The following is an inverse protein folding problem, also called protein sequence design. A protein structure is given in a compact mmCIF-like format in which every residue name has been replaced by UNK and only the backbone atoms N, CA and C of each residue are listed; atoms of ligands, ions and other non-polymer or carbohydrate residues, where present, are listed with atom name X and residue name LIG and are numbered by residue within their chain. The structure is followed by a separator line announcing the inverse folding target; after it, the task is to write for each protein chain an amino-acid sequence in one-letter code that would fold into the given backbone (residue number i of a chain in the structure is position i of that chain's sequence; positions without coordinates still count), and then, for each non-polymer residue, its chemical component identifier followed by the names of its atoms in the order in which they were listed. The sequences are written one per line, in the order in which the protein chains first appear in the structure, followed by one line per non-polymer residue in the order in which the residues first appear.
data_IF_283827331405
#
_entry.id   IF_283827331405
#
_cell.length_a   1.000
_cell.length_b   1.000
_cell.length_c   1.000
_cell.angle_alpha   90.00
_cell.angle_beta   90.00
_cell.angle_gamma   90.00
#
_symmetry.space_group_name_H-M   'P 1'
#
loop_
_entity.id
_entity.type
_entity.pdbx_description
1 polymer ?
#
# COMPACT_ATOMS: atom_id res chain seq x y z
N UNK A 1 -10.03 16.73 -11.69
CA UNK A 1 -10.47 16.41 -12.94
C UNK A 1 -10.36 14.88 -13.45
N UNK A 2 -10.86 13.94 -14.09
CA UNK A 2 -10.82 12.57 -14.66
C UNK A 2 -9.63 13.27 -16.08
N UNK A 3 -8.61 12.22 -15.89
CA UNK A 3 -7.76 12.20 -16.70
C UNK A 3 -7.96 11.65 -18.44
N UNK A 4 -7.73 12.58 -19.29
CA UNK A 4 -7.90 12.00 -20.90
C UNK A 4 -7.83 10.17 -20.91
N UNK A 5 -8.88 9.54 -21.91
CA UNK A 5 -8.23 8.25 -21.97
C UNK A 5 -7.16 7.63 -22.61
N UNK A 6 -6.76 6.29 -22.28
CA UNK A 6 -5.69 6.41 -22.72
C UNK A 6 -5.08 6.82 -24.05
N UNK A 7 -4.08 6.85 -24.35
CA UNK A 7 -3.76 7.30 -25.63
C UNK A 7 -2.81 6.19 -26.30
N UNK A 8 -2.77 5.83 -27.89
CA UNK A 8 -2.28 4.46 -28.24
C UNK A 8 -1.22 4.59 -27.86
N UNK A 9 -0.63 4.88 -27.34
CA UNK A 9 1.19 4.79 -26.48
C UNK A 9 1.03 4.62 -25.69
N UNK A 10 0.10 4.67 -24.48
CA UNK A 10 0.02 3.97 -23.22
C UNK A 10 -0.61 2.75 -23.32
N UNK A 11 -1.74 2.56 -24.50
CA UNK A 11 -1.92 1.62 -24.54
C UNK A 11 -1.11 0.47 -24.81
N UNK A 12 0.13 0.86 -25.23
CA UNK A 12 1.15 -0.29 -25.86
C UNK A 12 1.83 -0.33 -24.79
N UNK A 13 2.24 0.31 -24.41
CA UNK A 13 2.63 0.62 -22.63
C UNK A 13 2.54 -0.90 -21.34
N UNK A 14 1.12 -0.29 -21.79
CA UNK A 14 0.32 -1.14 -20.74
C UNK A 14 -0.38 -2.59 -21.39
N UNK A 15 0.09 -2.82 -22.63
CA UNK A 15 -0.40 -3.92 -23.46
C UNK A 15 -0.42 -5.30 -22.38
N UNK A 16 0.29 -5.55 -21.36
CA UNK A 16 0.78 -6.76 -21.01
C UNK A 16 -0.34 -7.14 -19.91
N UNK A 17 -1.04 -5.57 -19.31
CA UNK A 17 -2.05 -5.64 -18.54
C UNK A 17 -3.31 -6.08 -19.26
N UNK A 18 -3.66 -5.10 -20.57
CA UNK A 18 -4.42 -4.98 -21.04
C UNK A 18 -4.86 -6.81 -21.88
N UNK A 19 -3.79 -7.57 -22.15
CA UNK A 19 -4.13 -8.96 -22.95
C UNK A 19 -4.70 -9.68 -21.61
N UNK A 20 -5.07 -9.32 -20.34
CA UNK A 20 -5.52 -9.85 -19.34
C UNK A 20 -6.77 -10.20 -19.13
N UNK A 21 -7.44 -11.45 -19.45
CA UNK A 21 -9.12 -11.23 -19.98
C UNK A 21 -9.60 -10.32 -18.63
N UNK A 22 -8.86 -10.77 -17.24
CA UNK A 22 -9.84 -10.40 -16.02
C UNK A 22 -9.86 -8.58 -16.07
N UNK A 23 -8.52 -7.93 -16.91
CA UNK A 23 -8.73 -6.65 -16.55
C UNK A 23 -9.02 -5.83 -18.01
N UNK A 24 -7.94 -6.57 -18.91
CA UNK A 24 -8.91 -5.45 -20.23
C UNK A 24 -8.88 -4.14 -20.14
N UNK A 25 -9.03 -3.85 -21.14
CA UNK A 25 -8.43 -2.09 -21.62
C UNK A 25 -9.56 -1.33 -20.21
N UNK A 26 -10.51 -1.58 -20.17
CA UNK A 26 -12.06 -1.18 -19.61
C UNK A 26 -11.07 -1.27 -17.76
N UNK A 27 -9.97 -2.67 -17.36
CA UNK A 27 -9.56 -2.24 -16.27
C UNK A 27 -8.24 -1.40 -16.25
N UNK A 28 -7.26 -1.65 -17.26
CA UNK A 28 -6.11 -0.52 -17.23
C UNK A 28 -6.79 0.86 -17.52
N UNK A 29 -8.39 0.92 -17.68
CA UNK A 29 -8.63 2.85 -18.06
C UNK A 29 -9.07 3.23 -16.35
N UNK A 30 -9.42 2.13 -15.53
CA UNK A 30 -9.95 2.31 -14.04
C UNK A 30 -8.03 2.64 -13.74
N UNK A 31 -7.32 2.04 -13.49
CA UNK A 31 -5.69 1.87 -13.15
C UNK A 31 -5.20 3.54 -13.27
N UNK A 32 -5.12 3.65 -14.85
CA UNK A 32 -4.94 4.55 -15.47
C UNK A 32 -5.67 6.29 -14.48
N UNK A 33 -7.26 6.09 -14.70
CA UNK A 33 -7.64 7.23 -13.71
C UNK A 33 -7.81 7.77 -11.82
N UNK A 34 -7.32 6.58 -11.68
CA UNK A 34 -7.04 6.35 -9.82
C UNK A 34 -6.09 6.93 -9.40
N UNK A 35 -5.96 6.91 -8.33
CA UNK A 35 -5.46 7.97 -7.54
C UNK A 35 -4.88 6.92 -5.98
N UNK A 36 -4.02 6.60 -6.00
CA UNK A 36 -3.46 5.81 -4.69
C UNK A 36 -2.36 6.48 -3.46
N UNK A 37 -2.96 6.20 -1.91
CA UNK A 37 -2.18 7.06 -1.22
C UNK A 37 -1.44 6.09 -0.56
N UNK A 38 -0.08 6.20 -0.55
CA UNK A 38 0.79 5.00 -0.19
C UNK A 38 1.48 5.67 1.25
N UNK A 39 1.26 5.03 2.21
CA UNK A 39 2.23 5.57 3.71
C UNK A 39 3.17 4.87 4.03
N UNK A 40 4.23 5.25 3.93
CA UNK A 40 5.75 4.77 4.41
C UNK A 40 6.37 4.25 3.10
N UNK A 41 7.63 4.56 3.13
CA UNK A 41 8.63 4.57 1.86
C UNK A 41 9.65 3.40 2.25
N UNK A 42 9.53 2.58 3.29
CA UNK A 42 10.07 1.92 4.05
C UNK A 42 10.40 0.72 2.63
N UNK A 43 10.90 -0.75 3.77
CA UNK A 43 10.81 -1.62 2.58
C UNK A 43 9.36 -2.43 2.00
N UNK A 44 8.74 -2.15 2.72
CA UNK A 44 6.93 -2.55 1.80
C UNK A 44 6.71 -1.34 0.70
N UNK A 45 7.06 -0.14 1.05
CA UNK A 45 6.16 0.79 0.19
C UNK A 45 7.21 1.21 -0.88
N UNK A 46 8.76 0.98 -0.98
CA UNK A 46 9.12 0.65 -2.25
C UNK A 46 8.96 -0.53 -3.05
N UNK A 47 8.77 -1.56 -2.97
CA UNK A 47 7.95 -2.43 -4.20
C UNK A 47 6.55 -1.49 -4.55
N UNK A 48 5.75 -1.20 -3.50
CA UNK A 48 4.10 -0.84 -3.62
C UNK A 48 4.21 0.23 -4.38
N UNK A 49 5.11 1.12 -4.67
CA UNK A 49 5.08 2.25 -5.21
C UNK A 49 5.85 2.29 -6.58
N UNK A 50 6.82 1.02 -6.84
CA UNK A 50 7.63 0.53 -8.15
C UNK A 50 6.15 -0.16 -8.97
N UNK A 51 5.76 -1.18 -8.54
CA UNK A 51 4.73 -1.82 -9.34
C UNK A 51 3.19 -0.79 -9.25
N UNK A 52 2.83 -0.17 -8.78
CA UNK A 52 1.63 0.75 -9.18
C UNK A 52 2.34 1.81 -9.95
N UNK A 53 3.70 2.68 -10.14
CA UNK A 53 3.91 3.67 -11.16
C UNK A 53 4.20 2.81 -12.37
N UNK A 54 4.93 1.35 -12.59
CA UNK A 54 5.14 0.92 -13.67
C UNK A 54 3.77 0.53 -14.31
N UNK A 55 2.35 0.41 -13.56
CA UNK A 55 1.19 -0.14 -13.64
C UNK A 55 0.65 0.92 -14.52
N UNK A 56 0.78 2.19 -14.33
CA UNK A 56 0.42 3.67 -14.28
C UNK A 56 -1.14 3.66 -13.85
N UNK A 57 -0.99 3.54 -12.37
CA UNK A 57 -1.94 4.08 -11.71
C UNK A 57 -1.34 5.47 -11.94
N UNK A 58 -2.55 6.50 -12.36
CA UNK A 58 -2.65 7.54 -12.32
C UNK A 58 -2.27 8.70 -11.78
N UNK A 59 -2.24 8.48 -10.32
CA UNK A 59 -1.80 9.45 -9.30
C UNK A 59 -1.13 8.70 -8.20
N UNK A 60 -0.34 8.78 -7.68
CA UNK A 60 0.31 8.61 -6.31
C UNK A 60 0.97 9.79 -5.56
N UNK A 61 0.08 9.62 -4.37
CA UNK A 61 0.31 10.03 -3.18
C UNK A 61 1.41 9.61 -2.12
N UNK A 62 2.71 9.83 -1.85
CA UNK A 62 3.99 9.07 -1.33
C UNK A 62 3.94 9.85 -0.02
N UNK A 63 3.47 9.53 1.40
CA UNK A 63 3.69 9.72 2.32
C UNK A 63 5.08 8.77 3.33
N UNK A 64 6.00 9.89 3.51
CA UNK A 64 7.09 9.57 4.76
C UNK A 64 7.67 10.80 5.17
N UNK A 65 8.04 10.40 6.36
CA UNK A 65 9.06 11.89 7.19
C UNK A 65 10.05 11.94 6.97
N UNK A 66 10.80 10.48 6.75
CA UNK A 66 12.14 9.64 7.01
C UNK A 66 12.92 10.41 5.92
N UNK A 67 14.62 10.40 6.22
CA UNK A 67 15.39 10.51 5.33
C UNK A 67 15.82 8.92 4.78
N UNK A 68 16.71 8.72 3.88
CA UNK A 68 17.36 7.70 3.19
C UNK A 68 18.60 7.53 4.14
N UNK A 69 18.25 6.31 4.68
CA UNK A 69 19.84 6.21 5.71
C UNK A 69 20.46 4.99 5.25
N UNK A 70 21.90 4.56 4.88
CA UNK A 70 22.79 3.34 4.40
C UNK A 70 22.25 2.29 4.46
N UNK A 71 21.99 2.04 6.47
CA UNK A 71 20.84 0.61 7.02
C UNK A 71 19.52 0.47 5.72
N UNK A 72 19.15 1.39 5.34
CA UNK A 72 17.89 0.94 4.69
C UNK A 72 18.30 0.40 3.51
N UNK A 73 19.04 0.83 2.39
CA UNK A 73 19.61 0.25 1.03
C UNK A 73 19.58 -1.76 1.19
N UNK A 74 19.52 -2.17 2.02
CA UNK A 74 19.94 -3.58 2.29
C UNK A 74 18.04 -3.99 1.72
N UNK A 75 17.24 -3.35 2.28
CA UNK A 75 15.75 -3.28 1.65
C UNK A 75 14.95 -2.95 1.15
N UNK A 76 15.13 -1.34 1.02
CA UNK A 76 14.72 -0.33 0.43
C UNK A 76 15.07 -0.38 -1.11
N UNK A 77 14.86 -1.10 -1.79
CA UNK A 77 15.51 -1.07 -2.83
C UNK A 77 15.48 0.00 -4.03
N UNK A 78 14.32 0.74 -3.99
CA UNK A 78 14.35 1.90 -4.92
C UNK A 78 15.39 3.31 -4.28
N UNK A 79 15.91 3.01 -3.84
CA UNK A 79 17.30 4.29 -3.00
C UNK A 79 18.59 3.44 -3.41
N UNK A 80 19.02 4.82 -3.68
CA UNK A 80 20.45 4.51 -4.35
C UNK A 80 21.31 4.75 -3.28
N UNK A 81 22.69 4.60 -2.98
CA UNK A 81 23.77 4.73 -2.31
C UNK A 81 23.73 6.41 -2.23
N UNK A 82 23.40 7.31 -3.16
CA UNK A 82 23.12 8.38 -3.87
C UNK A 82 22.52 9.33 -3.06
N UNK A 83 21.10 8.91 -2.56
CA UNK A 83 20.16 9.43 -2.27
C UNK A 83 19.75 9.20 -0.78
N UNK A 84 21.43 8.47 0.12
CA UNK A 84 21.20 8.86 1.48
C UNK A 84 21.48 10.36 1.87
N UNK A 85 20.38 10.78 3.16
CA UNK A 85 20.72 11.76 3.94
C UNK A 85 19.46 12.62 2.78
N UNK A 86 18.68 12.40 1.80
CA UNK A 86 17.86 13.02 1.26
C UNK A 86 16.19 12.14 1.47
N UNK A 87 15.53 13.11 1.81
CA UNK A 87 13.82 12.69 2.31
C UNK A 87 13.72 11.57 0.71
N UNK A 88 12.64 10.73 1.65
CA UNK A 88 12.68 9.63 1.23
C UNK A 88 11.74 9.84 -0.28
N UNK A 89 10.33 10.12 0.56
CA UNK A 89 9.50 10.78 -0.56
C UNK A 89 10.39 11.53 -2.18
N UNK A 90 11.20 12.19 -1.90
CA UNK A 90 11.86 12.76 -2.67
C UNK A 90 12.56 12.08 -3.91
N UNK A 91 13.00 11.20 -2.93
CA UNK A 91 14.46 10.12 -3.85
C UNK A 91 13.39 8.77 -4.35
N UNK A 92 11.92 8.67 -3.94
CA UNK A 92 11.01 7.65 -4.36
C UNK A 92 10.70 8.48 -5.75
N UNK A 93 10.13 9.78 -5.14
CA UNK A 93 9.48 10.79 -6.66
C UNK A 93 10.37 10.57 -7.92
N UNK A 94 11.76 10.76 -7.36
CA UNK A 94 12.30 11.12 -8.40
C UNK A 94 12.53 9.50 -9.15
N UNK A 95 13.03 8.49 -8.52
CA UNK A 95 13.12 7.25 -9.17
C UNK A 95 11.77 6.63 -10.11
N UNK A 96 10.57 7.20 -9.67
CA UNK A 96 9.47 6.61 -10.11
C UNK A 96 9.02 7.29 -11.24
N UNK A 97 9.34 8.88 -11.27
CA UNK A 97 9.06 9.62 -12.63
C UNK A 97 10.23 9.16 -13.40
N UNK A 98 11.51 8.53 -13.45
CA UNK A 98 12.21 7.77 -14.35
C UNK A 98 11.63 6.69 -14.49
N UNK A 99 10.78 5.74 -14.16
CA UNK A 99 10.54 4.87 -14.10
C UNK A 99 9.20 5.05 -15.29
N UNK A 100 8.25 6.28 -14.80
CA UNK A 100 7.02 6.49 -15.42
C UNK A 100 6.40 7.53 -15.45
N UNK A 101 7.02 8.51 -16.27
CA UNK A 101 6.95 10.07 -16.31
C UNK A 101 5.29 10.56 -17.03
N UNK A 102 4.47 9.52 -17.13
CA UNK A 102 3.20 9.90 -17.33
C UNK A 102 2.27 10.11 -16.66
N UNK A 103 2.47 9.42 -15.34
CA UNK A 103 1.64 9.58 -14.09
C UNK A 103 1.97 10.71 -13.10
N UNK A 104 1.17 10.99 -12.40
CA UNK A 104 1.48 12.05 -11.23
C UNK A 104 1.63 11.86 -10.06
N UNK A 105 2.78 12.70 -9.61
CA UNK A 105 3.20 12.12 -8.06
C UNK A 105 3.53 13.35 -7.30
N UNK A 106 2.48 13.16 -6.31
CA UNK A 106 2.59 13.92 -4.65
C UNK A 106 3.39 13.60 -3.88
N UNK A 107 3.84 14.37 -2.90
CA UNK A 107 5.03 14.10 -1.53
C UNK A 107 4.39 14.63 -0.65
N UNK A 108 4.22 13.96 0.12
CA UNK A 108 4.03 14.50 2.02
C UNK A 108 5.37 14.12 3.01
N UNK A 109 5.47 15.49 3.09
CA UNK A 109 6.86 15.06 3.89
C UNK A 109 6.67 14.80 5.72
N UNK A 110 5.46 14.72 6.06
CA UNK A 110 5.28 15.16 7.37
C UNK A 110 4.95 13.00 8.29
N UNK A 111 4.95 13.31 9.50
CA UNK A 111 4.66 12.24 10.08
C UNK A 111 3.15 12.53 10.45
N UNK A 112 2.42 11.66 9.95
CA UNK A 112 0.95 11.73 9.74
C UNK A 112 -0.01 11.66 10.98
N UNK A 113 -0.44 12.38 12.36
CA UNK A 113 -0.99 12.26 13.34
C UNK A 113 -2.73 13.22 13.04
N UNK A 114 -2.99 12.79 14.50
CA UNK A 114 -4.80 13.27 14.46
C UNK A 114 -5.04 14.69 13.71
N UNK A 115 -3.49 15.20 13.70
CA UNK A 115 -4.04 16.89 12.53
C UNK A 115 -3.76 16.94 11.47
N UNK A 116 -3.69 16.09 10.66
CA UNK A 116 -2.94 16.09 9.12
C UNK A 116 -4.13 15.68 8.48
N UNK A 117 -5.19 16.36 8.30
CA UNK A 117 -6.62 16.60 7.97
C UNK A 117 -6.45 15.17 6.76
N UNK A 118 -6.34 14.35 7.46
CA UNK A 118 -6.07 13.40 6.35
C UNK A 118 -7.64 12.45 6.10
N UNK A 119 -8.73 12.88 6.64
CA UNK A 119 -9.97 12.18 6.18
C UNK A 119 -10.25 13.65 4.58
N UNK A 120 -9.99 14.77 4.50
CA UNK A 120 -9.89 15.48 3.54
C UNK A 120 -8.97 15.45 2.31
N UNK A 121 -8.00 14.82 2.43
CA UNK A 121 -6.95 13.88 1.81
C UNK A 121 -7.49 12.73 1.18
N UNK A 122 -8.48 11.79 1.98
CA UNK A 122 -8.73 10.64 1.21
C UNK A 122 -10.21 10.63 0.76
N UNK A 123 -10.71 11.76 0.83
CA UNK A 123 -11.81 12.05 0.21
C UNK A 123 -11.31 12.06 -2.00
N UNK A 124 -9.81 11.98 -1.81
CA UNK A 124 -9.55 12.21 -3.60
C UNK A 124 -8.90 10.71 -3.90
N UNK A 125 -9.01 9.87 -2.65
CA UNK A 125 -8.26 8.78 -2.84
C UNK A 125 -9.09 7.50 -2.86
N UNK A 126 -8.91 6.87 -3.88
CA UNK A 126 -9.45 5.18 -4.54
C UNK A 126 -9.19 4.22 -3.93
N UNK A 127 -7.50 4.11 -3.22
CA UNK A 127 -6.94 2.95 -2.06
C UNK A 127 -5.89 3.87 -1.66
N UNK A 128 -6.00 3.18 -0.04
CA UNK A 128 -4.75 3.60 0.87
C UNK A 128 -4.28 2.10 0.22
N UNK A 129 -2.54 2.61 0.52
CA UNK A 129 -1.96 1.45 1.00
C UNK A 129 -0.74 1.85 2.22
N UNK A 130 -1.22 1.00 3.35
CA UNK A 130 -0.56 1.15 4.42
C UNK A 130 1.24 0.64 4.58
N UNK A 131 1.53 0.93 4.26
CA UNK A 131 3.26 0.26 4.61
C UNK A 131 4.04 0.59 5.67
N UNK A 132 2.98 0.55 6.63
CA UNK A 132 3.80 1.50 7.98
C UNK A 132 4.62 0.48 9.22
N UNK A 133 5.17 0.44 9.53
CA UNK A 133 5.82 -0.47 10.88
C UNK A 133 5.25 0.00 12.26
N UNK A 134 4.39 0.78 12.33
CA UNK A 134 3.80 1.45 14.08
C UNK A 134 2.32 1.28 13.59
N UNK A 135 2.00 1.02 15.42
CA UNK A 135 0.66 0.72 15.52
C UNK A 135 0.12 2.09 15.54
N UNK A 136 0.47 2.95 15.99
CA UNK A 136 -0.37 5.00 15.57
C UNK A 136 -0.53 4.62 14.48
N UNK A 137 0.11 4.36 13.53
CA UNK A 137 -0.37 5.27 11.82
C UNK A 137 -0.86 4.35 11.56
N UNK A 138 -1.57 3.10 12.09
CA UNK A 138 -2.08 1.54 11.35
C UNK A 138 -3.81 2.17 12.27
N UNK A 139 -3.68 2.88 12.91
CA UNK A 139 -4.93 2.87 13.73
C UNK A 139 -5.66 3.88 13.07
N UNK A 140 -4.65 5.07 13.05
CA UNK A 140 -4.93 6.24 12.38
C UNK A 140 -6.00 6.07 11.07
N UNK A 141 -4.62 5.89 9.77
CA UNK A 141 -5.75 5.19 8.56
C UNK A 141 -6.96 4.28 8.48
N UNK A 142 -6.85 3.36 9.62
CA UNK A 142 -7.81 2.35 9.68
C UNK A 142 -9.15 3.70 10.23
N UNK A 143 -9.14 4.02 10.98
CA UNK A 143 -10.26 5.19 11.57
C UNK A 143 -11.02 5.66 10.33
N UNK A 144 -10.02 6.47 9.74
CA UNK A 144 -9.75 7.84 8.91
C UNK A 144 -10.60 7.21 7.68
N UNK A 145 -9.65 6.01 6.79
CA UNK A 145 -10.33 5.16 5.79
C UNK A 145 -11.43 4.60 6.38
N UNK A 146 -12.17 4.09 7.28
CA UNK A 146 -13.50 3.43 7.83
C UNK A 146 -14.63 5.50 7.90
N UNK A 147 -13.98 5.85 8.22
CA UNK A 147 -14.83 7.29 8.14
C UNK A 147 -15.12 7.98 6.81
N UNK A 148 -14.34 7.48 5.84
CA UNK A 148 -13.83 8.09 4.44
C UNK A 148 -14.75 6.82 3.55
N UNK A 149 -14.90 5.50 4.01
CA UNK A 149 -15.19 4.07 3.15
C UNK A 149 -13.98 4.43 2.28
N UNK A 150 -12.49 4.70 2.18
CA UNK A 150 -11.80 4.36 1.66
C UNK A 150 -11.24 3.10 1.87
N UNK A 151 -11.19 2.39 0.76
CA UNK A 151 -10.44 0.99 0.83
C UNK A 151 -9.24 0.93 1.21
N UNK A 152 -8.45 -0.12 2.21
CA UNK A 152 -7.34 0.22 2.79
C UNK A 152 -6.53 -1.10 2.50
N UNK A 153 -5.11 -1.60 1.95
CA UNK A 153 -4.73 -2.83 2.05
C UNK A 153 -3.41 -2.40 2.96
N UNK A 154 -3.83 -2.99 3.73
CA UNK A 154 -2.86 -3.05 5.03
C UNK A 154 -1.68 -4.23 4.52
N UNK A 155 -0.08 -4.02 5.24
CA UNK A 155 0.55 -5.11 4.95
C UNK A 155 2.06 -4.98 6.18
N UNK A 156 2.46 -6.13 6.79
CA UNK A 156 3.64 -5.81 7.89
C UNK A 156 4.35 -7.34 7.44
N UNK A 157 5.69 -7.11 7.87
CA UNK A 157 6.89 -7.77 7.38
C UNK A 157 7.75 -8.01 8.81
N UNK A 158 7.91 -8.94 9.35
CA UNK A 158 9.48 -8.34 10.68
C UNK A 158 9.94 -10.58 10.53
N UNK A 159 11.25 -10.54 10.81
CA UNK A 159 11.89 -11.55 10.57
C UNK A 159 11.73 -12.23 9.14
N UNK A 160 11.45 -13.09 9.18
CA UNK A 160 10.98 -13.83 7.89
C UNK A 160 9.78 -14.36 7.49
N UNK A 161 8.77 -13.35 8.27
CA UNK A 161 7.25 -13.56 8.26
C UNK A 161 6.88 -12.44 7.76
N UNK A 162 5.29 -12.24 7.34
CA UNK A 162 4.39 -11.11 6.84
C UNK A 162 3.46 -11.44 6.84
N UNK A 163 2.54 -10.35 6.36
CA UNK A 163 0.95 -10.64 6.47
C UNK A 163 0.23 -9.41 5.69
N UNK A 164 -0.55 -10.02 4.83
CA UNK A 164 -1.70 -8.60 4.13
C UNK A 164 -3.20 -9.08 4.14
N UNK A 165 -3.96 -7.99 4.77
CA UNK A 165 -4.89 -7.94 4.47
C UNK A 165 -5.47 -6.75 3.60
N UNK A 166 -6.88 -7.21 3.35
CA UNK A 166 -7.65 -5.71 2.57
C UNK A 166 -8.62 -4.93 3.34
N UNK A 167 -9.10 -4.24 3.39
CA UNK A 167 -10.37 -3.74 4.54
C UNK A 167 -11.21 -2.82 3.21
N UNK A 168 -12.11 -3.51 2.44
CA UNK A 168 -13.19 -2.32 1.94
C UNK A 168 -13.75 -1.48 2.27
N UNK A 169 -13.95 -1.31 3.89
CA UNK A 169 -14.52 -0.20 4.61
C UNK A 169 -15.70 -0.32 4.17
N UNK A 170 -16.51 -1.07 3.57
CA UNK A 170 -17.85 -1.22 3.79
C UNK A 170 -18.75 -0.97 4.51
N UNK A 171 -19.99 -0.52 4.49
CA UNK A 171 -20.94 -0.69 5.91
C UNK A 171 -21.51 -2.29 6.32
N UNK A 172 -20.91 -2.45 7.37
CA UNK A 172 -20.90 -3.98 8.23
C UNK A 172 -19.68 -4.87 7.64
N UNK A 173 -18.92 -4.53 7.19
CA UNK A 173 -17.59 -5.53 7.12
C UNK A 173 -16.51 -4.89 7.94
N UNK A 174 -15.61 -5.91 8.27
CA UNK A 174 -14.23 -5.31 9.93
C UNK A 174 -13.45 -4.63 8.76
N UNK A 175 -12.73 -4.41 9.55
CA UNK A 175 -11.70 -2.96 10.00
C UNK A 175 -10.28 -3.91 10.17
N UNK A 176 -9.35 -2.60 9.94
CA UNK A 176 -7.83 -3.82 10.82
C UNK A 176 -8.14 -3.57 11.87
N UNK A 177 -8.95 -3.09 13.12
CA UNK A 177 -8.97 -2.87 14.17
C UNK A 177 -9.79 -4.25 14.85
N UNK A 178 -10.12 -4.78 13.67
CA UNK A 178 -10.73 -6.46 14.22
C UNK A 178 -9.81 -7.28 14.17
N UNK A 179 -8.68 -6.55 13.43
CA UNK A 179 -7.14 -7.65 13.35
C UNK A 179 -6.45 -7.93 13.98
N UNK A 180 -6.19 -6.76 14.62
CA UNK A 180 -4.91 -6.03 15.32
C UNK A 180 -5.15 -6.67 16.63
N UNK A 181 -6.59 -6.53 17.15
CA UNK A 181 -6.72 -7.29 18.60
C UNK A 181 -6.67 -8.83 18.67
N UNK A 182 -6.32 -9.48 17.80
CA UNK A 182 -5.90 -10.86 17.80
C UNK A 182 -4.40 -10.65 18.23
N UNK A 183 -3.65 -10.10 18.11
CA UNK A 183 -2.11 -10.36 17.98
C UNK A 183 -1.80 -9.64 19.25
N UNK A 184 -2.82 -8.81 20.17
CA UNK A 184 -1.99 -8.15 21.14
C UNK A 184 -1.69 -7.04 20.82
N UNK A 185 -0.52 -6.62 22.05
CA UNK A 185 0.06 -5.43 21.78
C UNK A 185 1.80 -5.67 21.18
N UNK A 186 1.68 -5.64 19.93
CA UNK A 186 2.55 -6.05 19.51
C UNK A 186 3.84 -4.63 19.71
N UNK A 187 4.85 -4.73 20.55
CA UNK A 187 5.57 -4.22 20.85
C UNK A 187 6.96 -3.94 20.17
N UNK A 188 7.52 -4.93 19.35
CA UNK A 188 8.54 -5.02 18.40
C UNK A 188 9.02 -4.30 17.30
N UNK A 189 9.51 -3.42 16.76
CA UNK A 189 9.55 -3.28 15.38
C UNK A 189 10.62 -3.72 14.73
N UNK A 190 10.58 -3.54 13.29
CA UNK A 190 11.21 -4.12 12.09
C UNK A 190 12.82 -4.05 12.33
N UNK A 191 12.85 -2.70 12.96
CA UNK A 191 13.95 -2.13 13.52
C UNK A 191 15.13 -2.78 14.75
N UNK A 192 13.92 -3.28 15.19
CA UNK A 192 14.54 -4.04 16.78
C UNK A 192 14.51 -5.87 16.00
N UNK A 193 14.02 -6.28 15.57
CA UNK A 193 14.01 -7.81 15.15
C UNK A 193 14.29 -8.27 14.20
N UNK A 194 14.68 -7.46 13.03
CA UNK A 194 15.02 -8.03 11.96
C UNK A 194 14.36 -7.94 11.06
N UNK A 195 14.59 -8.23 9.68
CA UNK A 195 13.69 -8.80 8.26
C UNK A 195 14.88 -8.91 7.69
N UNK A 196 14.30 -10.16 6.76
CA UNK A 196 15.36 -10.33 5.48
C UNK A 196 14.73 -10.21 4.46
N UNK A 197 15.26 -9.39 3.59
CA UNK A 197 15.57 -8.39 2.47
C UNK A 197 14.22 -8.63 1.50
N UNK A 198 14.42 -9.54 1.17
CA UNK A 198 13.20 -10.41 0.05
C UNK A 198 11.83 -10.36 0.71
N UNK A 199 11.62 -10.53 2.09
CA UNK A 199 10.09 -10.85 2.34
C UNK A 199 9.40 -9.44 2.36
N UNK A 200 9.86 -8.04 2.43
CA UNK A 200 9.42 -6.98 2.72
C UNK A 200 9.74 -7.10 1.19
N UNK A 201 9.89 -7.50 -0.07
CA UNK A 201 9.61 -7.58 -1.19
C UNK A 201 8.07 -8.10 -1.95
N UNK A 202 8.38 -9.43 -1.29
CA UNK A 202 7.22 -10.11 -1.43
C UNK A 202 5.98 -9.44 -0.67
N UNK A 203 6.44 -9.08 0.68
CA UNK A 203 4.49 -8.50 1.33
C UNK A 203 3.82 -7.35 -0.04
N UNK A 204 5.39 -6.42 -0.19
CA UNK A 204 5.04 -5.42 -0.72
C UNK A 204 4.56 -5.43 -2.14
N UNK A 205 4.68 -6.66 -3.22
CA UNK A 205 4.69 -6.72 -3.98
C UNK A 205 3.41 -7.31 -3.61
N UNK A 206 2.24 -8.21 -3.08
CA UNK A 206 1.36 -8.67 -2.72
C UNK A 206 0.24 -7.59 -2.71
N UNK A 207 0.73 -6.68 -1.63
CA UNK A 207 -0.04 -5.05 -1.44
C UNK A 207 -0.20 -4.54 -2.99
N UNK A 208 0.65 -4.24 -3.36
CA UNK A 208 0.18 -3.74 -5.15
C UNK A 208 -0.32 -4.65 -6.16
N UNK A 209 -0.18 -6.03 -5.63
CA UNK A 209 -1.67 -6.44 -6.42
C UNK A 209 -2.68 -6.56 -6.17
N UNK A 210 -2.95 -6.35 -4.34
CA UNK A 210 -4.20 -6.45 -4.49
C UNK A 210 -4.62 -4.93 -4.47
N UNK A 211 -4.17 -3.79 -4.13
CA UNK A 211 -4.61 -2.43 -4.73
C UNK A 211 -4.90 -2.07 -5.92
N UNK A 212 -4.34 -2.56 -6.77
CA UNK A 212 -4.28 -3.00 -8.27
C UNK A 212 -5.33 -3.45 -8.81
N UNK A 213 -5.90 -4.34 -8.04
CA UNK A 213 -7.38 -5.38 -8.65
C UNK A 213 -8.80 -4.75 -7.54
N UNK A 214 -8.28 -3.93 -6.54
CA UNK A 214 -9.51 -3.28 -5.78
C UNK A 214 -9.38 -1.89 -6.89
N UNK A 215 -8.51 -1.17 -7.40
CA UNK A 215 -8.83 -0.09 -8.55
C UNK A 215 -9.53 -0.71 -9.71
N UNK A 216 -8.98 -1.74 -10.26
CA UNK A 216 -9.80 -2.47 -11.36
C UNK A 216 -11.16 -3.15 -11.32
N UNK A 217 -11.19 -3.13 -10.12
CA UNK A 217 -12.69 -3.33 -9.82
C UNK A 217 -12.74 -5.53 -9.71
N UNK A 218 -11.80 -6.13 -9.59
CA UNK A 218 -11.26 -7.74 -9.68
C UNK A 218 -11.80 -8.11 -8.02
N UNK A 219 -12.06 -9.35 -7.87
CA UNK A 219 -12.44 -9.98 -7.07
C UNK A 219 -11.12 -10.10 -6.48
N UNK A 220 -10.75 -10.12 -4.68
CA UNK A 220 -10.18 -10.04 -3.63
C UNK A 220 -10.33 -10.97 -2.50
N UNK A 221 -9.49 -12.35 -2.10
CA UNK A 221 -10.19 -13.46 -1.28
C UNK A 221 -9.67 -12.40 0.54
N UNK A 222 -8.48 -11.60 -0.11
CA UNK A 222 -7.89 -10.78 1.38
C UNK A 222 -8.43 -9.54 1.72
N UNK A 223 -9.60 -9.09 0.80
CA UNK A 223 -11.05 -8.49 1.54
C UNK A 223 -11.57 -9.15 2.78
N UNK A 224 -11.64 -10.20 2.71
CA UNK A 224 -12.31 -11.35 3.91
C UNK A 224 -11.22 -12.22 4.69
N UNK A 225 -9.96 -12.07 4.17
CA UNK A 225 -9.24 -13.32 4.91
C UNK A 225 -7.65 -12.40 5.17
N UNK A 226 -6.77 -12.61 5.99
CA UNK A 226 -5.74 -12.59 6.67
C UNK A 226 -4.41 -13.77 5.72
N UNK A 227 -3.82 -12.67 5.00
CA UNK A 227 -2.54 -13.96 4.50
C UNK A 227 -1.68 -13.54 5.65
N UNK A 228 -1.18 -14.51 5.86
CA UNK A 228 0.27 -14.92 6.97
C UNK A 228 1.25 -15.92 5.73
N UNK A 229 2.34 -14.88 5.64
CA UNK A 229 3.13 -15.69 4.86
C UNK A 229 4.90 -16.10 5.81
N UNK A 230 5.00 -17.74 5.58
CA UNK A 230 6.10 -17.66 6.75
C UNK A 230 7.33 -18.18 5.64
N UNK A 231 8.43 -17.21 5.07
CA UNK A 231 9.45 -17.12 4.20
C UNK A 231 10.16 -18.55 4.92
N UNK A 232 10.41 -18.59 6.28
CA UNK A 232 11.40 -20.05 6.09
C UNK A 232 11.06 -21.45 5.90
N UNK A 233 9.55 -21.47 5.75
CA UNK A 233 9.15 -22.72 5.19
C UNK A 233 7.84 -22.69 3.89
N UNK A 234 8.36 -21.02 3.43
CA UNK A 234 7.85 -21.05 2.36
C UNK A 234 6.07 -21.58 1.99
N UNK A 235 5.27 -21.03 3.55
CA UNK A 235 3.78 -21.51 3.57
C UNK A 235 2.90 -20.35 3.59
N UNK A 236 2.02 -19.89 2.60
CA UNK A 236 1.13 -19.29 2.17
C UNK A 236 -0.23 -19.48 3.31
N UNK A 237 -0.47 -18.95 3.82
CA UNK A 237 -1.65 -19.42 5.09
C UNK A 237 -3.10 -18.38 4.92
N UNK A 238 -4.39 -18.82 4.63
CA UNK A 238 -5.01 -17.57 4.78
C UNK A 238 -6.21 -18.04 6.02
N UNK A 239 -6.75 -16.72 6.73
CA UNK A 239 -7.00 -17.24 7.90
C UNK A 239 -8.21 -16.13 8.06
N UNK A 240 -9.82 -16.81 8.10
CA UNK A 240 -10.80 -15.59 8.00
C UNK A 240 -11.06 -14.43 8.70
N UNK A 241 -11.38 -13.54 8.42
CA UNK A 241 -11.50 -12.48 9.48
C UNK A 241 -12.86 -12.26 9.89
N UNK A 242 -12.85 -11.84 11.30
CA UNK A 242 -14.05 -12.09 11.55
C UNK A 242 -14.16 -10.76 12.36
N UNK A 243 -15.75 -10.03 12.06
CA UNK A 243 -15.80 -8.79 12.42
C UNK A 243 -16.03 -8.76 13.79
N UNK A 244 -15.88 -7.98 14.30
CA UNK A 244 -15.52 -7.98 16.17
C UNK A 244 -16.48 -6.94 16.36
N UNK A 245 -17.40 -7.55 16.82
CA UNK A 245 -18.68 -6.66 17.43
C UNK A 245 -18.79 -5.33 18.50
N UNK A 246 -17.49 -5.38 19.48
CA UNK A 246 -17.00 -4.52 19.77
C UNK A 246 -15.72 -4.05 19.61
N UNK A 247 -15.47 -4.16 17.92
CA UNK A 247 -14.06 -2.95 17.46
C UNK A 247 -14.52 -1.40 18.01
N UNK A 248 -13.52 -0.76 18.35
CA UNK A 248 -14.22 0.62 18.61
C UNK A 248 -13.99 1.82 17.10
N UNK A 249 -13.75 1.25 16.30
CA UNK A 249 -14.21 1.48 14.74
C UNK A 249 -15.32 1.05 14.02
N UNK A 250 -15.55 0.05 13.92
CA UNK A 250 -16.47 -0.57 13.15
C UNK A 250 -17.90 -0.93 13.66
N UNK A 251 -17.99 -1.04 15.30
CA UNK A 251 -18.43 -1.22 15.47
C UNK A 251 -19.55 -0.47 16.21
N UNK A 252 -19.13 0.71 15.66
CA UNK A 252 -20.17 1.92 16.28
C UNK A 252 -21.05 2.30 14.89
#
# INVERSE_FOLDING_TARGET
MQKPPLTYQQQLRYSRHIMLPQLDIDGQEKIWQSHALIVGLGGLGCPVTQYLAASGVGTLTLVDNDVVDATNLQRQVIYKQSDVGCLKTHSAKKQLTQLNDEIEIHTIDEFLNENSHLEQLLSKVDVVIDCTDNLATRNLLNSACYNTRTPLVSGSAIRLEGQVACFTMAPNSHCYGCVSQLFGEQTQSCSESGVLSPIVGLIGSIQATEALKIIAGLPSKLTEQLLLVDGLSMEFNRFNIVKNKHCPVCSA
#
